data_IF_031614116293
#
_entry.id   IF_031614116293
#
_cell.length_a   1.000
_cell.length_b   1.000
_cell.length_c   1.000
_cell.angle_alpha   90.00
_cell.angle_beta   90.00
_cell.angle_gamma   90.00
#
_symmetry.space_group_name_H-M   'P 1'
#
loop_
_entity.id
_entity.type
_entity.pdbx_description
1 polymer ?
#
# COMPACT_ATOMS: atom_id res chain seq x y z
N UNK A 1 -11.19 -17.83 11.26
CA UNK A 1 -11.31 -18.29 10.20
C UNK A 1 -11.01 -16.68 9.67
N UNK A 2 -10.80 -15.46 10.24
CA UNK A 2 -10.34 -14.46 9.50
C UNK A 2 -8.84 -14.82 8.80
N UNK A 3 -7.82 -15.67 9.54
CA UNK A 3 -6.70 -16.44 8.77
C UNK A 3 -6.95 -16.91 7.46
N UNK A 4 -7.79 -18.49 7.66
CA UNK A 4 -8.21 -18.80 6.24
C UNK A 4 -8.70 -17.73 5.42
N UNK A 5 -8.88 -16.78 5.42
CA UNK A 5 -9.90 -15.41 4.55
C UNK A 5 -8.58 -14.82 3.83
N UNK A 6 -7.51 -14.02 5.22
CA UNK A 6 -6.57 -13.68 5.00
C UNK A 6 -5.47 -14.46 3.53
N UNK A 7 -5.31 -15.93 4.19
CA UNK A 7 -4.47 -16.84 3.25
C UNK A 7 -5.21 -17.00 2.29
N UNK A 8 -6.92 -17.50 1.78
CA UNK A 8 -7.25 -17.56 0.67
C UNK A 8 -7.28 -16.44 -0.59
N UNK A 9 -7.68 -14.71 -0.03
CA UNK A 9 -6.76 -13.42 -0.98
C UNK A 9 -5.63 -13.59 -0.97
N UNK A 10 -4.59 -13.88 -0.12
CA UNK A 10 -2.93 -13.90 -0.80
C UNK A 10 -2.23 -14.86 -1.36
N UNK A 11 -3.42 -15.91 -1.80
CA UNK A 11 -2.87 -16.61 -1.99
C UNK A 11 -3.72 -16.88 -4.08
N UNK A 12 -4.61 -16.15 -3.91
CA UNK A 12 -5.51 -15.67 -5.34
C UNK A 12 -6.58 -16.69 -5.42
N UNK A 13 -6.84 -17.12 -4.37
CA UNK A 13 -7.78 -18.17 -4.50
C UNK A 13 -9.44 -18.04 -4.51
N UNK A 14 -9.78 -16.94 -5.62
CA UNK A 14 -10.57 -15.84 -6.15
C UNK A 14 -11.87 -16.83 -5.66
N UNK A 15 -12.21 -18.23 -6.21
CA UNK A 15 -13.07 -18.96 -5.68
C UNK A 15 -13.66 -18.86 -4.36
N UNK A 16 -12.56 -19.44 -3.54
CA UNK A 16 -12.70 -19.68 -2.21
C UNK A 16 -13.26 -18.51 -1.34
N UNK A 17 -12.48 -17.14 -2.17
CA UNK A 17 -12.87 -16.01 -0.97
C UNK A 17 -14.23 -15.72 -1.74
N UNK A 18 -14.72 -16.03 -2.75
CA UNK A 18 -16.43 -15.67 -2.87
C UNK A 18 -17.00 -16.31 -2.07
N UNK A 19 -16.45 -17.51 -1.53
CA UNK A 19 -17.69 -18.36 -0.97
C UNK A 19 -17.57 -18.16 0.04
N UNK A 20 -16.61 -17.91 0.99
CA UNK A 20 -16.58 -17.17 1.94
C UNK A 20 -17.05 -15.90 2.58
N UNK A 21 -16.96 -15.13 1.66
CA UNK A 21 -17.73 -13.75 1.42
C UNK A 21 -19.14 -13.87 1.06
N UNK A 22 -19.93 -14.85 0.56
CA UNK A 22 -21.45 -15.61 0.08
C UNK A 22 -21.47 -15.68 1.58
N UNK A 23 -20.74 -16.83 2.56
CA UNK A 23 -21.33 -17.28 3.40
C UNK A 23 -20.85 -16.05 4.78
N UNK A 24 -20.08 -15.42 5.06
CA UNK A 24 -20.32 -14.45 6.07
C UNK A 24 -19.27 -13.62 5.35
N UNK A 25 -20.11 -11.88 4.99
CA UNK A 25 -19.84 -10.91 4.28
C UNK A 25 -19.30 -10.03 5.22
N UNK A 26 -19.18 -10.22 6.80
CA UNK A 26 -18.24 -9.66 7.61
C UNK A 26 -16.65 -9.90 7.34
N UNK A 27 -16.21 -11.18 6.80
CA UNK A 27 -14.90 -11.16 6.63
C UNK A 27 -14.37 -10.23 5.86
N UNK A 28 -15.20 -9.46 4.96
CA UNK A 28 -13.94 -8.15 4.67
C UNK A 28 -13.44 -7.21 5.12
N UNK A 29 -13.39 -7.36 6.42
CA UNK A 29 -13.74 -5.98 7.78
C UNK A 29 -12.22 -7.33 8.76
N UNK A 30 -12.33 -8.41 8.33
CA UNK A 30 -11.41 -8.69 9.32
C UNK A 30 -10.16 -8.98 8.83
N UNK A 31 -9.36 -9.33 10.07
CA UNK A 31 -7.82 -8.69 10.26
C UNK A 31 -6.99 -9.91 10.74
N UNK A 32 -5.93 -10.19 9.99
CA UNK A 32 -5.26 -11.37 11.19
C UNK A 32 -4.65 -10.50 12.48
N UNK A 33 -3.04 -11.47 13.29
CA UNK A 33 -3.02 -11.25 14.88
C UNK A 33 -2.36 -9.84 14.36
N UNK A 34 -1.93 -8.92 13.71
CA UNK A 34 -0.94 -7.88 13.21
C UNK A 34 -2.21 -7.23 12.92
N UNK A 35 -3.45 -6.72 12.62
CA UNK A 35 -4.20 -5.92 12.32
C UNK A 35 -4.47 -6.15 10.93
N UNK A 36 -3.99 -6.60 9.40
CA UNK A 36 -3.52 -6.78 8.38
C UNK A 36 -4.69 -7.30 7.82
N UNK A 37 -5.63 -6.35 6.91
CA UNK A 37 -6.67 -7.19 6.16
C UNK A 37 -6.11 -7.85 4.59
N UNK A 38 -6.99 -8.46 4.40
CA UNK A 38 -7.38 -9.87 2.80
C UNK A 38 -6.85 -8.44 1.91
N UNK A 39 -6.77 -6.70 1.66
CA UNK A 39 -6.49 -6.31 0.87
C UNK A 39 -5.01 -5.81 1.34
N UNK A 40 -4.52 -5.61 2.68
CA UNK A 40 -2.85 -5.82 2.76
C UNK A 40 -2.21 -6.49 2.17
N UNK A 41 -2.11 -7.94 2.22
CA UNK A 41 -1.79 -8.52 1.71
C UNK A 41 -1.49 -8.66 0.31
N UNK A 42 -2.57 -8.52 -0.63
CA UNK A 42 -3.06 -8.96 -2.01
C UNK A 42 -2.21 -7.13 -2.52
N UNK A 43 -2.29 -6.50 -2.09
CA UNK A 43 -2.05 -4.98 -2.42
C UNK A 43 -0.06 -5.20 -2.52
N UNK A 44 0.46 -6.23 -1.41
CA UNK A 44 1.87 -6.63 -1.50
C UNK A 44 2.25 -7.35 -2.85
N UNK A 45 1.36 -7.75 -3.84
CA UNK A 45 1.48 -8.77 -4.75
C UNK A 45 1.05 -8.04 -5.79
N UNK A 46 0.96 -8.79 -7.46
CA UNK A 46 0.58 -8.44 -8.76
C UNK A 46 -1.04 -8.88 -8.93
N UNK A 47 -1.58 -9.09 -7.70
CA UNK A 47 -3.42 -9.21 -8.05
C UNK A 47 -4.23 -8.36 -7.98
N UNK A 48 -4.61 -8.09 -9.15
CA UNK A 48 -5.18 -6.62 -9.21
C UNK A 48 -6.78 -7.25 -9.06
N UNK A 49 -7.21 -8.64 -10.19
CA UNK A 49 -8.90 -8.60 -9.69
C UNK A 49 -8.85 -9.27 -8.56
N UNK A 50 -7.70 -9.74 -7.36
CA UNK A 50 -8.40 -10.14 -6.37
C UNK A 50 -8.80 -8.93 -5.45
N UNK A 51 -7.54 -7.76 -5.58
CA UNK A 51 -7.77 -6.36 -4.97
C UNK A 51 -8.82 -5.68 -5.75
N UNK A 52 -9.33 -5.77 -7.18
CA UNK A 52 -10.42 -5.03 -7.06
C UNK A 52 -11.55 -5.76 -6.72
N UNK A 53 -12.08 -6.88 -6.44
CA UNK A 53 -12.92 -7.70 -6.20
C UNK A 53 -13.04 -7.51 -4.28
N UNK A 54 -11.84 -7.13 -3.92
CA UNK A 54 -12.14 -7.40 -2.39
C UNK A 54 -12.95 -5.47 -2.11
N UNK A 55 -12.02 -4.84 -3.33
CA UNK A 55 -12.62 -3.05 -3.37
C UNK A 55 -14.20 -3.08 -3.41
N UNK A 56 -14.85 -3.92 -4.61
CA UNK A 56 -16.69 -4.22 -4.69
C UNK A 56 -17.02 -4.61 -3.62
N UNK A 57 -16.57 -5.32 -3.01
CA UNK A 57 -16.78 -6.06 -2.03
C UNK A 57 -16.90 -5.56 -0.02
N UNK A 58 -16.78 -4.09 -0.81
CA UNK A 58 -16.21 -3.23 0.52
C UNK A 58 -14.95 -2.98 1.45
N UNK A 59 -14.05 -3.44 1.31
CA UNK A 59 -12.65 -3.40 1.86
C UNK A 59 -12.77 -1.81 2.04
N UNK A 60 -12.28 -1.39 2.93
CA UNK A 60 -11.46 -0.58 3.04
C UNK A 60 -9.73 -0.45 2.59
N UNK A 61 -10.07 0.46 1.77
CA UNK A 61 -8.45 1.30 1.33
C UNK A 61 -7.44 1.75 1.91
N UNK A 62 -8.28 2.44 3.45
CA UNK A 62 -7.57 2.92 3.90
C UNK A 62 -7.60 2.28 5.37
N UNK A 63 -7.58 1.29 5.11
CA UNK A 63 -7.93 0.03 6.74
C UNK A 63 -6.36 0.12 7.17
N UNK A 64 -6.00 0.01 8.72
CA UNK A 64 -4.66 0.51 9.24
C UNK A 64 -4.62 -1.20 10.05
N UNK A 65 -3.35 -1.37 9.88
CA UNK A 65 -3.37 -2.48 10.56
C UNK A 65 -2.50 -1.87 12.08
N UNK A 66 -1.93 -2.67 13.23
CA UNK A 66 -1.36 -2.25 14.11
C UNK A 66 -0.47 -1.28 14.23
N UNK A 67 0.27 -1.11 13.16
CA UNK A 67 1.88 -0.26 13.29
C UNK A 67 0.97 1.16 12.27
N UNK A 68 -0.27 1.09 11.79
CA UNK A 68 -0.59 2.68 10.91
C UNK A 68 -0.63 2.42 9.41
N UNK A 69 0.11 1.06 8.86
CA UNK A 69 0.05 0.62 7.99
C UNK A 69 -1.15 0.54 7.23
N UNK A 70 -1.21 0.65 5.81
CA UNK A 70 -2.30 0.69 5.04
C UNK A 70 -1.71 -0.54 3.74
N UNK A 71 -3.13 -0.52 3.28
CA UNK A 71 -2.78 -1.48 1.92
C UNK A 71 -1.62 -0.60 1.02
N UNK A 72 -2.01 0.85 0.60
CA UNK A 72 -1.30 1.97 -0.26
C UNK A 72 -0.06 2.06 0.04
N UNK A 73 0.58 1.97 1.54
CA UNK A 73 2.12 1.69 1.37
C UNK A 73 2.54 0.21 1.14
N UNK A 74 1.89 -0.75 1.12
CA UNK A 74 2.32 -2.19 0.22
C UNK A 74 2.46 -2.38 -0.76
N UNK A 75 1.69 -1.63 -1.52
CA UNK A 75 1.42 -1.37 -2.92
C UNK A 75 2.87 -2.04 -3.75
N UNK A 76 3.01 -3.01 -4.15
CA UNK A 76 4.03 -3.40 -4.82
C UNK A 76 4.34 -3.01 -6.73
N UNK A 77 3.02 -2.57 -7.11
CA UNK A 77 3.01 -2.55 -8.28
C UNK A 77 2.25 -0.89 -8.54
N UNK A 78 2.95 0.02 -9.58
CA UNK A 78 2.23 1.44 -10.00
C UNK A 78 0.39 0.87 -10.27
N UNK A 79 0.14 0.21 -11.19
CA UNK A 79 -0.85 -0.40 -11.03
C UNK A 79 -2.06 -0.82 -9.71
N UNK A 80 -1.28 -1.01 -9.01
CA UNK A 80 -1.69 -1.42 -7.36
C UNK A 80 -2.07 -0.01 -7.02
N UNK A 81 -1.69 1.17 -6.97
CA UNK A 81 -1.00 2.10 -6.82
C UNK A 81 -2.31 3.15 -7.06
N UNK A 82 -2.65 2.89 -8.54
CA UNK A 82 -3.47 3.78 -9.15
C UNK A 82 -4.63 2.70 -9.14
N UNK A 83 -5.12 1.61 -8.84
CA UNK A 83 -6.35 1.10 -8.14
C UNK A 83 -6.63 1.51 -6.93
N UNK A 84 -5.85 1.60 -5.59
CA UNK A 84 -5.89 2.21 -4.58
C UNK A 84 -6.72 3.05 -4.13
N UNK A 85 -5.72 4.17 -5.11
CA UNK A 85 -5.69 5.76 -5.23
C UNK A 85 -7.39 5.86 -6.31
N UNK A 86 -7.43 5.20 -6.75
CA UNK A 86 -8.98 5.39 -7.58
C UNK A 86 -9.93 4.75 -6.65
N UNK A 87 -9.74 4.10 -5.81
CA UNK A 87 -10.93 3.34 -4.96
C UNK A 87 -10.88 4.48 -3.79
N UNK A 88 -10.20 5.54 -3.59
CA UNK A 88 -10.36 6.41 -2.55
C UNK A 88 -9.67 6.14 -1.53
N UNK A 89 -8.12 5.19 -1.70
CA UNK A 89 -7.23 5.80 -0.79
C UNK A 89 -6.34 6.46 -0.59
N UNK A 90 -5.95 7.28 0.75
CA UNK A 90 -4.95 8.61 0.97
C UNK A 90 -4.05 8.64 0.43
N UNK A 91 -3.85 9.09 -0.80
CA UNK A 91 -2.12 8.94 -1.11
C UNK A 91 -1.34 9.18 0.00
N UNK A 92 -1.40 10.12 0.87
CA UNK A 92 -0.57 10.95 2.24
C UNK A 92 -0.73 10.37 3.48
N UNK A 93 -1.31 9.07 3.44
CA UNK A 93 -1.99 8.52 5.02
C UNK A 93 -0.47 8.46 5.63
N UNK A 94 -0.71 8.81 6.93
CA UNK A 94 0.59 8.25 7.54
C UNK A 94 0.72 7.38 8.71
N UNK A 95 1.60 6.11 8.47
CA UNK A 95 1.84 5.07 9.63
C UNK A 95 2.00 5.72 11.16
N UNK A 96 2.16 5.03 12.02
CA UNK A 96 2.50 5.21 13.24
C UNK A 96 4.09 6.42 13.39
N UNK A 97 4.93 5.19 12.63
CA UNK A 97 6.37 6.05 12.77
C UNK A 97 6.08 7.39 11.81
N UNK A 98 4.92 7.50 11.30
CA UNK A 98 4.99 9.06 10.46
C UNK A 98 5.41 8.61 9.17
N UNK A 99 5.79 7.21 8.66
CA UNK A 99 5.81 7.07 7.40
C UNK A 99 4.47 7.45 6.38
N UNK A 100 4.85 7.86 5.07
CA UNK A 100 3.53 8.01 3.98
C UNK A 100 4.08 6.40 2.95
N UNK A 101 3.15 6.43 2.16
CA UNK A 101 3.94 5.62 1.17
C UNK A 101 4.54 6.10 0.41
N UNK A 102 4.87 7.14 0.01
CA UNK A 102 6.30 7.31 -1.18
C UNK A 102 7.89 7.31 -0.06
N UNK A 103 6.93 7.69 1.38
CA UNK A 103 8.53 7.13 2.51
C UNK A 103 8.57 5.75 2.11
N UNK A 104 8.11 5.00 2.43
CA UNK A 104 7.97 3.48 2.25
C UNK A 104 8.74 3.09 1.08
N UNK A 105 7.98 3.39 0.14
CA UNK A 105 9.06 3.13 -1.09
C UNK A 105 10.51 3.99 -1.65
N UNK A 106 10.09 4.69 -0.60
CA UNK A 106 11.79 5.27 -1.20
C UNK A 106 13.15 4.72 -0.55
N UNK A 107 12.46 3.32 0.79
CA UNK A 107 13.13 2.67 1.66
C UNK A 107 13.69 1.52 1.16
N UNK A 108 12.87 1.03 0.07
CA UNK A 108 12.48 -0.39 -0.42
C UNK A 108 13.28 -0.30 -1.65
N UNK A 109 14.41 -1.28 -2.09
CA UNK A 109 15.16 -1.04 -3.19
C UNK A 109 14.43 -0.88 -4.59
N UNK A 110 13.47 -1.89 -4.92
CA UNK A 110 12.47 -1.87 -6.27
C UNK A 110 11.72 -0.94 -6.36
N UNK A 111 11.37 0.15 -5.52
CA UNK A 111 10.57 0.98 -5.31
C UNK A 111 10.45 2.08 -6.28
N UNK A 112 10.80 1.64 -7.41
CA UNK A 112 11.33 3.04 -8.32
C UNK A 112 9.99 3.55 -9.01
N UNK A 113 9.32 2.27 -9.47
CA UNK A 113 8.00 2.60 -10.66
C UNK A 113 7.01 2.79 -9.61
N UNK A 114 7.18 2.80 -8.36
CA UNK A 114 5.51 2.39 -7.36
C UNK A 114 6.09 4.12 -6.60
N UNK A 115 7.14 4.62 -6.81
CA UNK A 115 7.66 6.20 -6.05
C UNK A 115 6.93 7.10 -7.42
N UNK A 116 7.25 6.88 -8.61
CA UNK A 116 6.65 7.40 -9.84
C UNK A 116 5.17 7.78 -9.99
N UNK A 117 4.68 6.38 -10.04
CA UNK A 117 3.13 6.64 -10.09
C UNK A 117 2.58 7.32 -8.86
N UNK A 118 3.44 7.25 -7.56
CA UNK A 118 2.69 7.71 -5.95
C UNK A 118 2.96 9.39 -6.35
N UNK A 119 3.97 9.74 -6.76
CA UNK A 119 4.08 11.19 -7.33
C UNK A 119 3.45 11.77 -8.50
N UNK A 120 3.17 11.15 -9.50
CA UNK A 120 2.27 11.45 -10.79
C UNK A 120 0.87 11.48 -10.22
N UNK A 121 0.54 10.75 -8.96
CA UNK A 121 -0.79 11.15 -8.42
C UNK A 121 -1.27 12.26 -7.40
N UNK A 122 0.13 12.40 -6.99
CA UNK A 122 -0.10 13.72 -6.03
C UNK A 122 0.41 13.71 -4.40
N UNK A 123 1.77 12.44 -4.64
CA UNK A 123 1.99 12.33 -3.16
C UNK A 123 2.67 13.53 -2.90
N UNK A 124 3.11 14.11 -1.44
CA UNK A 124 3.66 14.51 -0.99
C UNK A 124 5.43 14.64 -0.80
N UNK A 125 5.82 15.11 -1.76
CA UNK A 125 7.46 14.45 -1.82
C UNK A 125 8.34 15.08 -0.03
N UNK A 126 7.86 16.48 0.14
CA UNK A 126 8.10 16.79 1.00
C UNK A 126 7.82 16.15 2.39
N UNK A 127 6.89 15.50 2.08
CA UNK A 127 6.39 14.81 3.52
C UNK A 127 7.36 13.94 4.26
N UNK A 128 7.78 14.74 5.77
CA UNK A 128 8.79 13.82 6.56
C UNK A 128 8.34 12.60 7.58
N UNK A 129 8.80 11.92 7.91
CA UNK A 129 8.94 10.76 8.96
C UNK A 129 9.04 11.36 10.13
N UNK A 130 8.41 10.59 10.94
CA UNK A 130 8.42 11.08 12.33
C UNK A 130 10.58 11.28 12.90
N UNK A 131 11.29 11.15 12.09
CA UNK A 131 12.76 11.45 12.49
C UNK A 131 12.80 12.90 11.40
N UNK A 132 11.79 13.85 10.98
CA UNK A 132 12.34 14.70 9.91
C UNK A 132 12.97 14.07 8.83
N UNK A 133 12.92 12.91 8.21
CA UNK A 133 13.55 12.17 6.85
C UNK A 133 12.48 12.87 5.91
N UNK A 134 12.78 13.35 4.86
CA UNK A 134 11.97 12.73 3.38
C UNK A 134 11.90 12.00 2.66
N UNK A 135 11.58 11.70 1.43
CA UNK A 135 11.88 10.62 0.63
C UNK A 135 13.63 11.11 -0.18
N UNK A 136 13.90 12.30 -0.12
CA UNK A 136 15.20 12.23 -0.45
C UNK A 136 16.34 11.98 0.33
N UNK A 137 16.24 12.12 1.55
CA UNK A 137 17.17 12.13 2.64
C UNK A 137 17.29 10.40 2.64
N UNK A 138 15.88 10.28 2.37
CA UNK A 138 15.89 8.19 2.52
C UNK A 138 16.81 8.23 1.11
N UNK A 139 16.85 8.08 -0.03
CA UNK A 139 17.26 7.87 -0.58
C UNK A 139 18.71 8.16 -1.15
N UNK A 140 19.39 9.05 -0.44
CA UNK A 140 20.90 9.79 -0.19
C UNK A 140 21.33 8.89 0.81
N UNK A 141 20.47 8.30 2.06
CA UNK A 141 20.82 7.57 2.92
C UNK A 141 21.38 6.12 2.32
N UNK A 142 20.89 5.27 1.14
CA UNK A 142 20.39 4.30 0.78
C UNK A 142 21.61 4.31 -0.66
N UNK A 143 21.91 5.71 -1.31
CA UNK A 143 22.75 5.64 -2.68
C UNK A 143 22.23 4.87 -3.54
N UNK A 144 20.91 5.71 -3.58
CA UNK A 144 19.27 5.14 -4.64
C UNK A 144 19.66 6.20 -5.90
N UNK A 145 20.59 6.79 -6.59
CA UNK A 145 20.70 8.09 -7.60
C UNK A 145 19.73 8.30 -8.42
N UNK A 146 18.76 6.65 -9.17
CA UNK A 146 18.04 6.96 -9.72
C UNK A 146 16.56 7.62 -9.24
N UNK A 147 16.65 7.45 -7.85
CA UNK A 147 15.41 7.67 -6.74
C UNK A 147 15.65 9.55 -6.52
N UNK A 148 17.03 9.41 -6.37
CA UNK A 148 16.85 10.99 -5.86
C UNK A 148 17.16 11.96 -7.39
N UNK A 149 17.07 11.75 -8.29
CA UNK A 149 16.78 12.59 -9.88
C UNK A 149 15.48 12.40 -9.88
N UNK A 150 14.12 11.25 -9.59
CA UNK A 150 13.21 11.63 -9.68
C UNK A 150 13.02 12.62 -8.62
N UNK A 151 12.99 12.69 -7.62
CA UNK A 151 12.60 13.47 -6.19
C UNK A 151 13.00 14.90 -6.75
N UNK A 152 13.98 15.20 -7.27
CA UNK A 152 14.51 16.49 -7.68
C UNK A 152 13.48 16.89 -9.01
N UNK A 153 13.02 15.89 -9.96
CA UNK A 153 11.89 15.92 -10.84
C UNK A 153 10.70 16.56 -10.73
N UNK A 154 10.73 16.00 -9.40
CA UNK A 154 9.40 16.73 -8.97
C UNK A 154 9.56 17.56 -7.63
N UNK A 155 10.43 18.32 -7.84
CA UNK A 155 10.70 19.99 -6.97
C UNK A 155 11.11 19.25 -5.33
N UNK A 156 11.99 18.13 -4.82
CA UNK A 156 12.62 18.25 -3.69
C UNK A 156 13.84 18.22 -4.24
N UNK A 157 14.48 18.82 -3.79
CA UNK A 157 15.89 19.49 -4.10
C UNK A 157 16.69 20.06 -3.12
#
# INVERSE_FOLDING_TARGET
MSEKFYDAATFGEMRTVREMLAEDPTLIRSTDEWGFTALHGVAGEEQFEMAEFLLDAGADPNAKNDEGITPLHLAAHPEMVELLVRRGADINIRSEDGSTPLLVQAAEAEGYDVMEALLRLGADAKATDGAGRNAIDIARLREEDEKIELLVKYGVG
#
